data_IF_388438995103
#
_entry.id   IF_388438995103
#
_cell.length_a   1.000
_cell.length_b   1.000
_cell.length_c   1.000
_cell.angle_alpha   90.00
_cell.angle_beta   90.00
_cell.angle_gamma   90.00
#
_symmetry.space_group_name_H-M   'P 1'
#
loop_
_entity.id
_entity.type
_entity.pdbx_description
1 polymer ?
#
# COMPACT_ATOMS: atom_id res chain seq x y z
N UNK A 1 6.10 21.52 30.51
CA UNK A 1 5.07 20.66 31.54
C UNK A 1 5.19 19.79 32.16
N UNK A 2 4.35 20.17 32.97
CA UNK A 2 4.33 19.05 34.44
C UNK A 2 4.72 17.68 34.44
N UNK A 3 5.67 17.55 35.87
CA UNK A 3 6.33 16.53 35.98
C UNK A 3 4.92 15.31 36.09
N UNK A 4 4.25 15.91 36.64
CA UNK A 4 2.83 15.02 36.79
C UNK A 4 2.28 14.71 35.51
N UNK A 5 2.43 14.97 34.26
CA UNK A 5 1.55 14.17 33.17
C UNK A 5 2.86 13.27 32.55
N UNK A 6 3.87 13.68 32.43
CA UNK A 6 4.57 12.69 32.14
C UNK A 6 4.54 10.91 33.09
N UNK A 7 4.21 11.16 34.29
CA UNK A 7 4.05 10.18 35.09
C UNK A 7 3.02 9.52 34.53
N UNK A 8 1.54 9.98 34.65
CA UNK A 8 0.52 9.31 34.43
C UNK A 8 0.51 8.67 32.70
N UNK A 9 0.90 9.92 31.85
CA UNK A 9 1.47 8.88 30.39
C UNK A 9 2.44 7.86 30.79
N UNK A 10 3.36 7.70 31.48
CA UNK A 10 4.01 6.36 31.77
C UNK A 10 3.33 5.69 31.86
N UNK A 11 2.26 5.69 33.17
CA UNK A 11 2.20 4.69 34.42
C UNK A 11 0.18 4.06 33.42
N UNK A 12 -0.11 5.27 31.96
CA UNK A 12 -0.69 4.40 31.04
C UNK A 12 -0.07 3.17 30.14
N UNK A 13 1.06 3.76 29.39
CA UNK A 13 1.52 3.10 29.02
C UNK A 13 2.24 1.54 28.67
N UNK A 14 2.44 1.69 29.83
CA UNK A 14 2.58 -0.09 30.86
C UNK A 14 1.52 -0.82 30.82
N UNK A 15 0.34 -0.15 30.81
CA UNK A 15 -0.98 -1.16 30.70
C UNK A 15 -0.92 -1.38 28.90
N UNK A 16 -0.37 -0.61 28.11
CA UNK A 16 -0.65 -1.09 26.73
C UNK A 16 -0.27 -2.67 25.99
N UNK A 17 -1.00 -3.24 25.04
CA UNK A 17 -0.25 -4.37 24.77
C UNK A 17 0.71 -4.11 23.96
N UNK A 18 1.53 -5.76 24.26
CA UNK A 18 2.58 -5.46 23.42
C UNK A 18 2.40 -5.90 21.63
N UNK A 19 3.15 -4.87 21.18
CA UNK A 19 3.01 -4.30 19.86
C UNK A 19 3.47 -5.47 19.39
N UNK A 20 2.25 -5.94 18.29
CA UNK A 20 2.82 -7.32 17.37
C UNK A 20 4.52 -6.50 16.82
N UNK A 21 5.18 -7.99 16.24
CA UNK A 21 6.07 -8.02 15.00
C UNK A 21 5.30 -7.38 13.73
N UNK A 22 6.38 -6.85 12.80
CA UNK A 22 6.37 -6.35 11.96
C UNK A 22 5.89 -7.07 10.95
N UNK A 23 5.69 -8.46 10.87
CA UNK A 23 5.58 -9.74 10.27
C UNK A 23 4.17 -10.07 10.28
N UNK A 24 3.77 -9.57 11.60
CA UNK A 24 2.10 -10.15 12.05
C UNK A 24 0.56 -9.49 10.78
N UNK A 25 0.40 -10.30 10.82
CA UNK A 25 -0.91 -10.29 10.14
C UNK A 25 -1.92 -9.63 10.64
N UNK A 26 -3.09 -8.97 9.26
CA UNK A 26 -3.78 -7.93 9.68
C UNK A 26 -4.93 -8.43 10.97
N UNK A 27 -5.07 -9.85 11.03
CA UNK A 27 -6.22 -10.26 12.34
C UNK A 27 -5.17 -9.98 13.49
N UNK A 28 -3.77 -9.93 13.93
CA UNK A 28 -3.44 -9.47 15.06
C UNK A 28 -3.50 -8.00 14.94
N UNK A 29 -3.06 -7.27 13.84
CA UNK A 29 -3.13 -5.82 13.69
C UNK A 29 -4.35 -5.21 14.77
N UNK A 30 -5.81 -5.94 14.07
CA UNK A 30 -6.72 -5.53 14.37
C UNK A 30 -6.81 -5.81 16.12
N UNK A 31 -6.56 -7.43 16.58
CA UNK A 31 -6.54 -7.40 17.72
C UNK A 31 -5.82 -6.30 18.65
N UNK A 32 -4.81 -6.57 18.41
CA UNK A 32 -3.66 -5.32 19.47
C UNK A 32 -4.56 -4.24 19.28
N UNK A 33 -5.15 -3.21 18.01
CA UNK A 33 -5.64 -1.99 18.24
C UNK A 33 -7.09 -2.21 18.87
N UNK A 34 -7.91 -3.12 18.89
CA UNK A 34 -8.99 -3.35 20.07
C UNK A 34 -8.50 -3.45 21.34
N UNK A 35 -7.67 -4.37 22.18
CA UNK A 35 -7.57 -3.89 22.77
C UNK A 35 -6.44 -3.20 23.34
N UNK A 36 -5.54 -2.16 22.61
CA UNK A 36 -4.94 -1.18 22.80
C UNK A 36 -5.61 -0.05 22.95
N UNK A 37 -7.47 0.22 22.19
CA UNK A 37 -8.43 0.97 22.75
C UNK A 37 -9.27 0.86 23.94
N UNK A 38 -9.32 -0.55 23.97
CA UNK A 38 -9.86 -0.94 25.23
C UNK A 38 -8.95 -0.33 26.71
N UNK A 39 -7.40 -0.21 26.56
CA UNK A 39 -6.60 0.22 27.84
C UNK A 39 -6.48 1.92 27.77
N UNK A 40 -6.74 2.34 25.79
CA UNK A 40 -7.13 3.81 26.39
C UNK A 40 -8.46 4.30 26.99
N UNK A 41 -9.81 3.51 26.70
CA UNK A 41 -11.09 3.87 26.93
C UNK A 41 -10.34 3.85 28.39
N UNK A 42 -10.28 3.48 28.98
CA UNK A 42 -10.28 3.51 30.82
C UNK A 42 -9.40 4.18 31.29
N UNK A 43 -8.17 5.09 30.18
CA UNK A 43 -7.71 6.30 30.98
C UNK A 43 -8.02 7.58 30.24
N UNK A 44 -9.08 7.40 29.61
CA UNK A 44 -9.75 8.66 28.92
C UNK A 44 -10.96 9.26 29.47
N UNK A 45 -11.81 7.95 30.15
CA UNK A 45 -13.06 7.87 30.47
C UNK A 45 -13.13 9.45 31.61
N UNK A 46 -12.25 10.11 31.77
CA UNK A 46 -12.95 11.41 32.66
C UNK A 46 -12.02 12.47 31.89
N UNK A 47 -11.73 11.99 30.50
CA UNK A 47 -11.28 13.44 29.66
C UNK A 47 -12.47 14.50 29.32
N UNK A 48 -12.64 15.33 29.58
CA UNK A 48 -13.52 16.79 28.66
C UNK A 48 -13.11 17.13 27.74
N UNK A 49 -11.90 16.79 27.01
CA UNK A 49 -11.55 17.47 25.65
C UNK A 49 -12.13 16.79 24.68
N UNK A 50 -12.88 17.34 24.40
CA UNK A 50 -13.83 16.87 22.92
C UNK A 50 -12.96 16.56 21.98
N UNK A 51 -11.82 16.72 21.26
CA UNK A 51 -10.95 16.01 20.33
C UNK A 51 -10.44 15.17 20.46
N UNK A 52 -10.47 14.78 21.70
CA UNK A 52 -9.44 13.27 22.41
C UNK A 52 -10.57 12.36 22.46
N UNK A 53 -11.80 12.66 22.99
CA UNK A 53 -13.04 11.97 22.51
C UNK A 53 -13.56 12.01 20.75
N UNK A 54 -13.51 12.63 19.96
CA UNK A 54 -13.66 12.36 18.71
C UNK A 54 -12.07 11.54 18.43
N UNK A 55 -11.27 11.48 18.77
CA UNK A 55 -10.40 10.54 18.05
C UNK A 55 -10.91 9.29 18.54
N UNK A 56 -10.92 9.10 19.91
CA UNK A 56 -11.19 7.82 20.41
C UNK A 56 -12.45 6.98 19.89
N UNK A 57 -13.85 7.63 19.53
CA UNK A 57 -14.69 7.50 18.45
C UNK A 57 -14.32 6.84 17.38
N UNK A 58 -13.57 7.73 16.73
CA UNK A 58 -13.07 7.58 14.86
C UNK A 58 -12.27 5.94 15.53
N UNK A 59 -11.48 6.03 16.44
CA UNK A 59 -10.53 4.83 16.22
C UNK A 59 -11.10 4.07 16.95
N UNK A 60 -12.33 3.85 17.43
CA UNK A 60 -13.22 2.54 17.65
C UNK A 60 -14.12 2.29 16.51
N UNK A 61 -14.50 2.65 15.65
CA UNK A 61 -15.14 2.46 14.25
C UNK A 61 -14.20 1.91 13.47
N UNK A 62 -12.78 1.99 13.68
CA UNK A 62 -11.78 1.19 12.78
C UNK A 62 -12.20 -0.87 12.74
N UNK A 63 -11.81 -0.95 14.07
CA UNK A 63 -11.75 -2.68 14.37
C UNK A 63 -12.89 -3.25 13.57
N UNK A 64 -14.23 -2.35 13.57
CA UNK A 64 -15.66 -3.21 13.40
C UNK A 64 -15.88 -3.00 11.95
N UNK A 65 -14.94 -2.27 10.94
CA UNK A 65 -15.33 -1.85 9.72
C UNK A 65 -14.22 -2.93 9.01
N UNK A 66 -15.68 -3.78 7.93
CA UNK A 66 -15.16 -4.75 7.15
C UNK A 66 -14.11 -4.16 6.32
N UNK A 67 -14.47 -2.83 5.83
CA UNK A 67 -13.61 -2.18 4.92
C UNK A 67 -11.84 -1.86 5.31
N UNK A 68 -11.37 -2.26 6.29
CA UNK A 68 -10.30 -2.06 7.16
C UNK A 68 -9.11 -2.87 6.27
N UNK A 69 -10.04 -4.17 5.55
CA UNK A 69 -8.74 -4.38 4.66
C UNK A 69 -8.77 -3.85 3.49
N UNK A 70 -9.17 -2.92 3.21
CA UNK A 70 -9.04 -1.92 1.65
C UNK A 70 -8.62 -0.92 2.37
N UNK A 71 -7.64 -0.38 2.88
CA UNK A 71 -7.43 0.58 3.69
C UNK A 71 -6.75 2.07 2.38
N UNK A 72 -8.50 2.81 2.79
CA UNK A 72 -8.99 3.76 2.06
C UNK A 72 -8.78 4.80 2.86
N UNK A 73 -8.37 6.20 1.93
CA UNK A 73 -8.36 7.45 2.32
C UNK A 73 -9.93 7.90 2.21
N UNK A 74 -10.32 8.66 3.08
CA UNK A 74 -11.84 9.01 3.26
C UNK A 74 -11.94 10.37 2.06
N UNK A 75 -10.79 10.72 1.75
CA UNK A 75 -10.64 11.88 0.49
C UNK A 75 -10.21 10.99 -0.69
N UNK A 76 -9.88 10.05 -0.79
CA UNK A 76 -9.37 9.61 -2.08
C UNK A 76 -9.42 7.92 -1.86
N UNK A 77 -10.65 7.55 -1.98
CA UNK A 77 -11.29 6.06 -2.29
C UNK A 77 -10.53 5.20 -2.91
N UNK A 78 -9.25 5.62 -4.24
CA UNK A 78 -8.77 4.65 -5.35
C UNK A 78 -7.57 4.78 -4.91
N UNK A 79 -7.45 5.52 -4.00
CA UNK A 79 -5.30 5.32 -3.36
C UNK A 79 -4.43 4.37 -2.30
N UNK A 80 -4.18 3.35 -2.47
CA UNK A 80 -3.80 2.66 -1.59
C UNK A 80 -2.35 2.26 -1.05
N UNK A 81 -1.76 1.61 -0.25
CA UNK A 81 -0.45 1.69 0.06
C UNK A 81 -0.03 0.63 -0.82
N UNK A 82 1.06 0.96 -1.45
CA UNK A 82 2.52 0.59 -2.21
C UNK A 82 3.89 0.57 -1.93
N UNK A 83 4.81 -0.33 -1.80
CA UNK A 83 5.98 -0.45 -1.43
C UNK A 83 7.18 -0.32 -2.51
N UNK A 84 8.03 0.51 -2.13
CA UNK A 84 8.84 0.79 -2.67
C UNK A 84 10.12 0.09 -2.62
N UNK A 85 10.11 -0.38 -1.45
CA UNK A 85 11.72 -1.60 -0.71
C UNK A 85 10.52 -2.37 0.50
N UNK A 86 11.10 -3.56 0.75
CA UNK A 86 10.66 -3.87 1.88
C UNK A 86 10.72 -3.10 3.51
N UNK A 87 11.43 -1.90 3.71
CA UNK A 87 11.30 -1.36 4.30
C UNK A 87 10.17 0.27 3.71
N UNK A 88 10.18 0.20 2.94
CA UNK A 88 9.69 1.86 2.69
C UNK A 88 8.18 1.55 1.32
N UNK A 89 7.02 2.11 2.46
CA UNK A 89 6.17 2.22 1.74
C UNK A 89 5.56 3.67 1.22
N UNK A 90 4.55 3.57 0.33
CA UNK A 90 3.83 4.82 0.01
C UNK A 90 2.45 4.76 0.05
N UNK A 91 1.79 5.76 -0.08
CA UNK A 91 0.36 5.82 -0.20
C UNK A 91 -0.54 6.83 -1.13
N UNK A 92 -1.05 5.88 -2.61
CA UNK A 92 -1.62 6.75 -3.71
C UNK A 92 -1.12 5.70 -4.59
N UNK A 93 -0.65 6.08 -5.70
CA UNK A 93 -0.69 5.61 -7.29
C UNK A 93 0.53 5.29 -7.40
N UNK A 94 1.13 4.24 -8.59
CA UNK A 94 1.85 3.88 -9.45
C UNK A 94 1.78 4.55 -10.99
N UNK A 95 2.57 5.16 -11.53
CA UNK A 95 2.64 5.53 -12.98
C UNK A 95 3.31 4.34 -13.77
N UNK A 96 2.97 3.31 -14.52
CA UNK A 96 3.41 2.58 -15.68
C UNK A 96 3.35 3.50 -16.63
N UNK A 97 5.18 3.78 -17.04
CA UNK A 97 5.22 3.90 -18.41
C UNK A 97 5.68 3.13 -19.51
N UNK A 98 5.20 2.91 -20.51
CA UNK A 98 6.08 2.35 -21.92
C UNK A 98 6.80 4.03 -22.62
N UNK A 99 7.94 3.56 -22.73
CA UNK A 99 8.62 4.59 -23.83
C UNK A 99 9.80 3.86 -24.44
N UNK A 100 9.85 4.28 -26.08
CA UNK A 100 10.54 4.31 -27.19
C UNK A 100 12.38 4.21 -26.72
N UNK A 101 13.13 3.66 -27.38
CA UNK A 101 14.47 3.74 -27.25
C UNK A 101 14.84 5.64 -27.26
N UNK A 102 14.25 6.58 -27.96
CA UNK A 102 14.20 7.67 -28.57
C UNK A 102 13.42 8.72 -27.52
N UNK A 103 13.27 8.08 -26.03
CA UNK A 103 12.40 8.32 -25.09
C UNK A 103 11.32 9.44 -24.87
N UNK A 104 10.41 9.08 -26.34
CA UNK A 104 8.74 9.05 -26.56
C UNK A 104 8.13 8.03 -26.05
N UNK A 105 7.13 8.74 -25.18
CA UNK A 105 6.07 8.12 -24.08
C UNK A 105 5.58 7.16 -25.15
N UNK A 106 5.12 5.95 -25.43
CA UNK A 106 4.60 4.88 -25.95
C UNK A 106 3.30 4.65 -25.54
N UNK A 107 2.67 4.61 -24.04
CA UNK A 107 1.92 4.35 -23.42
C UNK A 107 2.00 4.58 -21.83
N UNK A 108 1.14 5.00 -21.35
CA UNK A 108 0.83 4.90 -19.46
C UNK A 108 -0.17 4.84 -19.13
N UNK A 109 0.10 4.05 -17.92
CA UNK A 109 -1.06 3.50 -17.03
C UNK A 109 -0.78 4.04 -15.73
N UNK A 110 -1.59 3.85 -14.88
CA UNK A 110 -1.99 4.59 -13.65
C UNK A 110 -2.95 3.22 -12.81
N UNK A 111 -2.42 2.75 -11.67
CA UNK A 111 -2.71 1.91 -10.80
C UNK A 111 -2.51 2.41 -9.19
N UNK A 112 -3.37 1.92 -8.51
CA UNK A 112 -3.39 1.71 -6.82
C UNK A 112 -1.85 1.51 -6.80
N UNK A 113 -1.51 2.37 -5.58
CA UNK A 113 0.19 1.89 -5.24
C UNK A 113 0.07 0.42 -4.67
N UNK A 114 -1.00 -0.64 -4.07
CA UNK A 114 -0.92 -1.63 -3.95
C UNK A 114 -0.90 -2.69 -5.08
N UNK A 115 -1.80 -2.27 -6.47
CA UNK A 115 -1.33 -3.13 -7.58
C UNK A 115 -0.15 -3.72 -8.10
N UNK A 116 0.20 -5.00 -8.57
CA UNK A 116 1.19 -5.68 -9.19
C UNK A 116 1.42 -4.32 -10.21
N UNK A 117 2.93 -4.38 -10.64
CA UNK A 117 3.26 -4.13 -11.80
C UNK A 117 3.20 -4.81 -13.50
N UNK A 118 3.16 -5.81 -13.10
CA UNK A 118 3.05 -7.26 -14.01
C UNK A 118 2.11 -7.38 -15.14
N UNK A 119 0.74 -7.14 -14.27
CA UNK A 119 -0.42 -6.92 -15.47
C UNK A 119 -1.01 -6.07 -16.30
N UNK A 120 0.06 -4.80 -16.07
CA UNK A 120 0.08 -3.73 -16.85
C UNK A 120 0.55 -3.70 -18.22
N UNK A 121 1.53 -4.63 -18.38
CA UNK A 121 2.13 -5.02 -19.67
C UNK A 121 1.69 -5.31 -20.65
N UNK A 122 0.12 -5.85 -21.02
CA UNK A 122 -0.26 -6.37 -22.01
C UNK A 122 -0.99 -4.60 -22.54
N UNK A 123 -1.54 -4.11 -21.59
CA UNK A 123 -2.37 -2.82 -21.95
C UNK A 123 -1.06 -1.61 -22.30
N UNK A 124 -0.04 -1.60 -21.91
CA UNK A 124 0.61 -1.14 -22.33
C UNK A 124 1.84 -1.04 -23.69
N UNK A 125 1.36 -2.41 -23.99
CA UNK A 125 1.69 -2.77 -25.71
C UNK A 125 0.89 -2.24 -26.58
N UNK A 126 -0.37 -2.74 -25.65
CA UNK A 126 -1.64 -2.30 -26.50
C UNK A 126 -1.78 -0.82 -26.81
N UNK A 127 -1.29 0.06 -26.04
CA UNK A 127 -1.25 1.17 -26.34
C UNK A 127 -0.34 1.91 -27.01
N UNK A 128 1.05 1.30 -27.04
CA UNK A 128 1.70 1.87 -27.79
C UNK A 128 1.92 1.60 -28.95
N UNK A 129 0.92 0.31 -29.40
CA UNK A 129 0.53 -0.50 -31.08
C UNK A 129 -0.06 0.48 -31.38
N UNK A 130 -1.58 1.03 -30.75
CA UNK A 130 -2.79 1.91 -30.43
C UNK A 130 -1.94 3.75 -31.46
N UNK A 131 -0.73 3.71 -31.06
CA UNK A 131 -0.07 4.92 -30.66
C UNK A 131 0.73 4.69 -32.50
N UNK A 132 0.37 3.98 -33.09
CA UNK A 132 1.48 3.24 -34.53
C UNK A 132 2.60 2.76 -34.42
N UNK A 133 3.09 2.39 -32.86
CA UNK A 133 4.54 1.61 -32.44
C UNK A 133 4.24 0.55 -32.85
N UNK A 134 5.14 0.09 -33.87
CA UNK A 134 5.40 -1.68 -34.19
C UNK A 134 6.44 -1.80 -32.90
N UNK A 135 5.58 -2.57 -31.77
CA UNK A 135 6.62 -3.21 -30.72
C UNK A 135 7.19 -4.72 -30.68
N UNK A 136 8.66 -4.75 -30.77
CA UNK A 136 8.93 -5.96 -31.19
C UNK A 136 10.00 -6.68 -30.49
N UNK A 137 10.36 -5.26 -29.16
CA UNK A 137 10.95 -5.90 -27.86
C UNK A 137 10.72 -4.70 -26.83
N UNK A 138 10.68 -5.57 -25.66
CA UNK A 138 9.99 -5.04 -24.22
C UNK A 138 11.01 -5.16 -23.51
N UNK A 139 11.59 -4.43 -22.97
CA UNK A 139 12.63 -4.45 -21.97
C UNK A 139 12.23 -3.77 -20.40
N UNK A 140 11.48 -4.49 -19.75
CA UNK A 140 11.42 -4.41 -18.14
C UNK A 140 12.23 -4.90 -16.43
N UNK A 141 11.66 -4.74 -15.91
CA UNK A 141 12.00 -4.90 -14.26
C UNK A 141 11.82 -6.78 -14.68
N UNK A 142 12.01 -6.91 -13.09
CA UNK A 142 11.30 -8.28 -13.50
C UNK A 142 10.02 -8.44 -12.46
N UNK A 143 9.53 -7.49 -11.98
CA UNK A 143 7.97 -7.47 -11.83
C UNK A 143 7.17 -7.92 -12.76
N UNK A 144 7.65 -7.43 -14.59
CA UNK A 144 6.83 -7.87 -15.66
C UNK A 144 7.09 -9.42 -16.31
N UNK A 145 8.11 -9.87 -15.46
CA UNK A 145 8.51 -11.72 -15.97
C UNK A 145 7.42 -12.52 -15.16
N UNK A 146 6.43 -12.91 -16.04
CA UNK A 146 5.11 -14.01 -15.72
C UNK A 146 4.92 -14.80 -16.74
N UNK A 147 3.88 -16.10 -16.40
CA UNK A 147 3.36 -16.42 -17.70
C UNK A 147 2.91 -15.76 -18.87
N UNK A 148 1.98 -15.44 -18.11
CA UNK A 148 0.81 -14.26 -18.64
C UNK A 148 1.52 -13.52 -19.62
N UNK A 149 2.36 -12.81 -19.17
CA UNK A 149 2.80 -12.21 -19.75
C UNK A 149 4.09 -12.36 -21.39
N UNK A 150 4.67 -13.61 -20.93
CA UNK A 150 5.51 -14.34 -21.98
C UNK A 150 4.19 -15.30 -22.62
N UNK A 151 3.04 -15.33 -22.58
CA UNK A 151 2.05 -15.60 -23.36
C UNK A 151 1.45 -14.58 -24.20
N UNK A 152 1.39 -13.12 -23.28
CA UNK A 152 0.84 -11.96 -24.37
C UNK A 152 2.03 -11.54 -25.40
N UNK A 153 2.91 -11.60 -24.93
CA UNK A 153 4.58 -11.20 -26.57
C UNK A 153 4.23 -12.85 -27.35
N UNK A 154 4.13 -13.60 -26.90
CA UNK A 154 4.04 -14.50 -27.65
C UNK A 154 5.68 -14.70 -28.54
N UNK A 155 5.26 -15.12 -29.54
CA UNK A 155 6.59 -15.53 -30.29
C UNK A 155 6.84 -14.23 -31.70
N UNK A 156 5.71 -12.67 -31.14
CA UNK A 156 6.34 -11.85 -32.70
C UNK A 156 7.18 -10.98 -31.55
N UNK A 157 6.91 -10.63 -29.55
CA UNK A 157 7.71 -9.42 -28.98
C UNK A 157 8.38 -10.12 -27.80
N UNK A 158 9.86 -9.82 -27.88
CA UNK A 158 10.60 -10.32 -27.26
C UNK A 158 10.71 -9.50 -25.51
N UNK A 159 10.17 -10.37 -24.90
CA UNK A 159 10.89 -9.64 -23.17
C UNK A 159 11.83 -10.09 -22.70
N UNK A 160 12.53 -8.70 -22.33
CA UNK A 160 13.72 -8.65 -22.00
C UNK A 160 13.59 -8.16 -20.79
N UNK A 161 14.11 -9.07 -19.65
CA UNK A 161 14.24 -8.84 -17.75
C UNK A 161 14.95 -10.13 -17.00
N UNK A 162 15.45 -8.94 -16.12
CA UNK A 162 16.42 -9.46 -15.41
C UNK A 162 16.03 -10.63 -14.90
N UNK A 163 16.17 -11.47 -14.69
CA UNK A 163 15.54 -13.03 -13.78
C UNK A 163 16.37 -12.77 -12.32
N UNK A 164 15.89 -13.42 -11.28
CA UNK A 164 16.33 -13.53 -10.55
C UNK A 164 17.33 -15.05 -10.68
N UNK A 165 19.19 -14.82 -11.10
CA UNK A 165 19.59 -16.65 -10.66
C UNK A 165 19.78 -16.44 -8.93
N UNK A 166 19.05 -17.82 -8.94
CA UNK A 166 19.22 -18.06 -7.50
C UNK A 166 20.58 -18.95 -7.01
#
# INVERSE_FOLDING_TARGET
MPQQFYKSAYELSEKFPEKPSLEAGLDEGITYTKNLLQALEKGIADCENQKIQEIAKKMNELPENEQIREIRSKDDKDARFGHKTAASTFYGYKNHIAMTEERLIAGISVTHGGAPDGPELPGLIEKAQKNGIKVTEVIGDMAYVSDDNLETCGEEITLIARTNTA
#
